data_IF_691183407442
#
_entry.id   IF_691183407442
#
_cell.length_a   1.000
_cell.length_b   1.000
_cell.length_c   1.000
_cell.angle_alpha   90.00
_cell.angle_beta   90.00
_cell.angle_gamma   90.00
#
_symmetry.space_group_name_H-M   'P 1'
#
loop_
_entity.id
_entity.type
_entity.pdbx_description
1 polymer ?
#
# COMPACT_ATOMS: atom_id res chain seq x y z
N UNK A 1 -24.31 25.35 -33.89
CA UNK A 1 -24.86 25.68 -32.63
C UNK A 1 -23.84 24.48 -31.51
N UNK A 2 -22.54 24.83 -31.20
CA UNK A 2 -21.81 23.50 -30.52
C UNK A 2 -22.26 23.78 -28.63
N UNK A 3 -23.07 22.73 -28.79
CA UNK A 3 -23.16 22.05 -27.38
C UNK A 3 -21.86 21.76 -26.43
N UNK A 4 -21.14 22.79 -25.83
CA UNK A 4 -19.44 22.75 -25.22
C UNK A 4 -20.17 22.30 -23.65
N UNK A 5 -21.01 21.52 -22.98
CA UNK A 5 -21.43 21.57 -21.25
C UNK A 5 -20.54 20.35 -21.21
N UNK A 6 -19.37 21.15 -20.07
CA UNK A 6 -18.19 20.66 -19.46
C UNK A 6 -19.16 19.54 -18.66
N UNK A 7 -20.45 19.43 -17.98
CA UNK A 7 -20.66 18.72 -17.54
C UNK A 7 -20.96 17.21 -17.88
N UNK A 8 -20.99 17.11 -18.97
CA UNK A 8 -21.27 16.08 -19.96
C UNK A 8 -20.01 15.21 -20.59
N UNK A 9 -18.85 15.96 -20.38
CA UNK A 9 -17.47 15.45 -20.40
C UNK A 9 -17.08 15.16 -18.76
N UNK A 10 -17.71 15.63 -17.89
CA UNK A 10 -17.30 14.56 -16.74
C UNK A 10 -17.32 13.58 -16.81
N UNK A 11 -18.54 13.03 -16.92
CA UNK A 11 -19.45 11.33 -16.78
C UNK A 11 -18.85 10.81 -17.44
N UNK A 12 -18.48 11.33 -19.11
CA UNK A 12 -17.67 10.16 -19.58
C UNK A 12 -16.15 9.96 -19.05
N UNK A 13 -15.28 10.90 -18.32
CA UNK A 13 -14.31 10.68 -17.14
C UNK A 13 -14.29 9.26 -16.26
N UNK A 14 -15.71 9.94 -15.59
CA UNK A 14 -16.03 9.06 -14.43
C UNK A 14 -16.17 7.34 -14.68
N UNK A 15 -17.18 7.04 -16.06
CA UNK A 15 -17.91 6.21 -16.87
C UNK A 15 -16.67 5.13 -17.17
N UNK A 16 -15.56 6.20 -17.76
CA UNK A 16 -14.07 5.64 -18.03
C UNK A 16 -13.44 4.89 -17.21
N UNK A 17 -13.35 5.81 -15.66
CA UNK A 17 -12.67 5.47 -14.59
C UNK A 17 -12.73 3.73 -14.22
N UNK A 18 -13.99 4.05 -13.70
CA UNK A 18 -15.13 2.94 -13.39
C UNK A 18 -14.95 1.65 -14.64
N UNK A 19 -14.68 1.84 -15.26
CA UNK A 19 -14.84 0.62 -16.75
C UNK A 19 -12.72 0.35 -16.91
N UNK A 20 -12.13 0.88 -16.10
CA UNK A 20 -10.99 0.72 -16.25
C UNK A 20 -10.20 0.43 -14.88
N UNK A 21 -11.39 0.34 -13.87
CA UNK A 21 -10.72 -0.42 -12.69
C UNK A 21 -11.76 -1.86 -12.61
N UNK A 22 -12.94 -1.54 -13.45
CA UNK A 22 -13.75 -3.13 -13.69
C UNK A 22 -12.72 -3.93 -14.71
N UNK A 23 -11.87 -3.50 -15.28
CA UNK A 23 -11.05 -3.52 -16.54
C UNK A 23 -10.14 -4.15 -15.53
N UNK A 24 -9.34 -3.44 -15.21
CA UNK A 24 -8.30 -4.30 -13.83
C UNK A 24 -8.73 -4.95 -13.11
N UNK A 25 -10.01 -4.75 -12.36
CA UNK A 25 -10.41 -6.10 -11.90
C UNK A 25 -10.85 -7.29 -12.86
N UNK A 26 -11.29 -7.50 -13.65
CA UNK A 26 -11.54 -8.43 -14.65
C UNK A 26 -10.12 -9.11 -15.47
N UNK A 27 -9.09 -8.27 -15.65
CA UNK A 27 -7.70 -8.42 -16.70
C UNK A 27 -6.76 -9.24 -15.16
N UNK A 28 -7.06 -8.67 -13.88
CA UNK A 28 -6.29 -9.11 -13.29
C UNK A 28 -6.54 -10.62 -12.88
N UNK A 29 -7.60 -11.13 -12.84
CA UNK A 29 -8.24 -11.97 -12.64
C UNK A 29 -9.09 -13.00 -13.81
N UNK A 30 -8.51 -13.17 -14.92
CA UNK A 30 -9.07 -14.01 -16.24
C UNK A 30 -7.35 -13.88 -17.10
N UNK A 31 -6.50 -13.35 -16.99
CA UNK A 31 -5.00 -13.66 -17.83
C UNK A 31 -4.23 -14.83 -17.47
N UNK A 32 -3.99 -14.64 -16.35
CA UNK A 32 -3.01 -15.78 -15.35
C UNK A 32 -3.63 -17.00 -15.33
N UNK A 33 -5.33 -17.46 -15.46
CA UNK A 33 -6.06 -18.27 -15.41
C UNK A 33 -6.06 -19.64 -15.90
N UNK A 34 -5.81 -18.95 -17.09
CA UNK A 34 -5.88 -20.31 -18.33
C UNK A 34 -4.82 -21.31 -18.46
N UNK A 35 -3.91 -21.20 -17.84
CA UNK A 35 -2.88 -22.08 -17.48
C UNK A 35 -2.55 -22.69 -16.00
N UNK A 36 -3.52 -22.04 -15.26
CA UNK A 36 -3.58 -22.15 -14.00
C UNK A 36 -4.92 -23.51 -13.33
N UNK A 37 -5.17 -24.32 -14.43
CA UNK A 37 -6.35 -25.06 -13.95
C UNK A 37 -5.55 -26.23 -12.69
N UNK A 38 -4.81 -26.25 -12.55
CA UNK A 38 -4.02 -27.07 -10.90
C UNK A 38 -3.91 -25.94 -9.90
N UNK A 39 -4.11 -24.64 -10.09
CA UNK A 39 -4.27 -24.04 -8.98
C UNK A 39 -5.57 -23.64 -8.61
N UNK A 40 -5.99 -24.59 -7.29
CA UNK A 40 -7.01 -24.44 -6.47
C UNK A 40 -6.65 -23.89 -5.06
N UNK A 41 -7.01 -22.26 -5.02
CA UNK A 41 -6.87 -21.74 -3.86
C UNK A 41 -7.89 -22.43 -2.59
N UNK A 42 -8.77 -22.76 -2.68
CA UNK A 42 -9.13 -24.18 -1.43
C UNK A 42 -8.86 -25.29 -0.73
N UNK A 43 -7.81 -25.71 -1.80
CA UNK A 43 -7.55 -27.17 -1.61
C UNK A 43 -6.63 -26.96 -0.11
N UNK A 44 -7.50 -27.87 0.60
CA UNK A 44 -6.77 -27.53 2.07
C UNK A 44 -5.21 -28.46 2.33
N UNK A 45 -4.55 -28.41 3.00
CA UNK A 45 -2.95 -28.69 3.17
C UNK A 45 -3.53 -30.12 3.42
N UNK A 46 -4.45 -30.43 3.43
CA UNK A 46 -4.84 -32.43 3.68
C UNK A 46 -5.57 -32.90 2.54
N UNK A 47 -5.67 -32.04 1.23
CA UNK A 47 -5.74 -32.19 -0.16
C UNK A 47 -4.80 -32.36 -0.97
N UNK A 48 -3.41 -31.64 -0.49
CA UNK A 48 -1.77 -31.50 -1.46
C UNK A 48 -1.44 -33.16 -1.05
N UNK A 49 -2.19 -34.08 -2.11
CA UNK A 49 -1.71 -35.41 -2.23
C UNK A 49 -0.06 -36.00 -2.39
N UNK A 50 0.27 -35.81 -1.13
CA UNK A 50 1.83 -36.24 -0.92
C UNK A 50 1.72 -37.56 -1.93
N UNK A 51 3.18 -37.65 -2.59
CA UNK A 51 2.90 -39.02 -3.58
C UNK A 51 3.15 -40.05 -2.41
N UNK A 52 2.43 -41.47 -2.29
CA UNK A 52 2.04 -41.86 -1.19
C UNK A 52 3.51 -43.02 -1.04
N UNK A 53 3.54 -43.45 0.08
CA UNK A 53 4.47 -43.99 0.93
C UNK A 53 4.54 -45.53 0.20
N UNK A 54 5.70 -45.61 -0.74
CA UNK A 54 5.79 -47.68 -1.03
C UNK A 54 5.52 -48.15 -0.53
N UNK A 55 3.98 -48.78 -0.36
CA UNK A 55 4.10 -49.89 0.40
C UNK A 55 4.62 -51.05 0.19
N UNK A 56 5.66 -51.31 -0.51
CA UNK A 56 6.57 -52.19 -1.51
C UNK A 56 7.82 -51.65 -1.48
N UNK A 57 8.36 -51.05 -0.77
CA UNK A 57 9.27 -50.45 -1.32
C UNK A 57 10.41 -51.62 -0.25
N UNK A 58 10.72 -53.17 -1.19
CA UNK A 58 10.71 -54.37 -1.13
C UNK A 58 12.15 -54.28 -0.92
N UNK A 59 13.58 -52.94 -1.00
CA UNK A 59 14.98 -53.22 -0.89
C UNK A 59 14.91 -51.44 -0.45
N UNK A 60 16.28 -51.65 -0.01
CA UNK A 60 16.37 -50.41 0.37
C UNK A 60 16.81 -49.05 -0.48
N UNK A 61 17.37 -49.69 -1.83
CA UNK A 61 17.67 -48.71 -2.63
C UNK A 61 15.90 -47.98 -3.47
N UNK A 62 14.89 -48.90 -3.31
CA UNK A 62 13.48 -48.08 -3.57
C UNK A 62 13.06 -47.15 -3.05
N UNK A 63 13.80 -47.28 -1.85
CA UNK A 63 13.18 -46.14 -0.61
C UNK A 63 14.03 -45.06 -0.38
N UNK A 64 15.41 -45.14 -1.12
CA UNK A 64 16.39 -44.19 -1.39
C UNK A 64 16.05 -43.30 -2.73
N UNK A 65 15.46 -44.04 -3.97
CA UNK A 65 14.82 -43.61 -5.11
C UNK A 65 13.70 -42.83 -4.89
N UNK A 66 13.04 -42.94 -3.89
CA UNK A 66 11.48 -42.14 -3.50
C UNK A 66 11.90 -40.85 -2.58
N UNK A 67 13.18 -41.12 -1.70
CA UNK A 67 13.32 -39.94 -1.00
C UNK A 67 14.31 -38.71 -1.95
N UNK A 68 14.58 -39.19 -3.09
CA UNK A 68 15.48 -38.52 -3.87
C UNK A 68 14.62 -37.41 -4.70
N UNK A 69 13.22 -38.68 -5.31
CA UNK A 69 11.85 -37.92 -6.08
C UNK A 69 11.31 -37.07 -4.97
N UNK A 70 11.15 -37.48 -3.73
CA UNK A 70 10.44 -36.59 -2.92
C UNK A 70 11.04 -35.37 -2.60
N UNK A 71 12.20 -35.37 -2.11
CA UNK A 71 13.62 -34.38 -2.16
C UNK A 71 13.33 -33.49 -3.91
N UNK A 72 13.35 -33.45 -4.87
CA UNK A 72 13.30 -32.72 -6.08
C UNK A 72 11.66 -32.21 -6.04
N UNK A 73 10.80 -33.25 -5.98
CA UNK A 73 9.30 -32.74 -6.23
C UNK A 73 9.15 -31.36 -5.53
N UNK A 74 9.60 -31.80 -3.74
CA UNK A 74 8.88 -30.48 -3.08
C UNK A 74 10.21 -29.17 -3.17
N UNK A 75 11.31 -29.57 -3.65
CA UNK A 75 12.12 -28.56 -3.64
C UNK A 75 11.79 -27.41 -4.97
N UNK A 76 11.04 -28.22 -6.30
CA UNK A 76 10.79 -27.53 -6.83
C UNK A 76 9.54 -26.91 -7.00
N UNK A 77 8.69 -27.68 -6.17
CA UNK A 77 7.27 -26.86 -5.92
C UNK A 77 7.07 -25.87 -5.23
N UNK A 78 7.82 -26.24 -4.10
CA UNK A 78 7.98 -25.27 -2.68
C UNK A 78 8.71 -23.82 -3.07
N UNK A 79 10.02 -23.93 -4.22
CA UNK A 79 10.34 -22.77 -4.76
C UNK A 79 9.75 -21.72 -5.73
N UNK A 80 9.00 -22.86 -6.75
CA UNK A 80 7.93 -21.78 -7.37
C UNK A 80 6.84 -21.31 -6.10
N UNK A 81 6.26 -21.72 -5.52
CA UNK A 81 5.53 -21.36 -4.83
C UNK A 81 5.62 -20.38 -3.71
N UNK A 82 7.09 -20.32 -3.14
CA UNK A 82 7.78 -19.39 -3.04
C UNK A 82 7.81 -17.71 -3.62
N UNK A 83 8.37 -18.16 -4.60
CA UNK A 83 8.49 -17.09 -5.75
C UNK A 83 6.98 -16.55 -6.11
N UNK A 84 6.31 -17.10 -5.94
CA UNK A 84 5.13 -16.94 -6.72
C UNK A 84 4.18 -15.52 -5.66
N UNK A 85 4.26 -16.33 -4.19
CA UNK A 85 4.13 -15.54 -2.79
C UNK A 85 4.81 -13.80 -2.46
N UNK A 86 5.85 -14.35 -3.01
CA UNK A 86 7.08 -13.03 -2.74
C UNK A 86 6.69 -11.95 -3.89
N UNK A 87 6.69 -12.56 -5.37
CA UNK A 87 5.89 -11.97 -6.73
C UNK A 87 4.44 -11.53 -6.18
N UNK A 88 3.60 -11.94 -5.43
CA UNK A 88 2.20 -11.26 -5.00
C UNK A 88 2.25 -9.99 -4.03
N UNK A 89 3.56 -10.63 -2.88
CA UNK A 89 3.71 -9.97 -1.59
C UNK A 89 4.07 -8.38 -2.60
N UNK A 90 4.95 -8.60 -3.11
CA UNK A 90 5.61 -7.28 -3.94
C UNK A 90 4.17 -6.65 -4.80
N UNK A 91 3.46 -7.11 -5.34
CA UNK A 91 2.06 -6.12 -5.77
C UNK A 91 1.56 -5.62 -5.17
N UNK A 92 1.61 -6.19 -4.47
CA UNK A 92 0.44 -5.43 -2.67
C UNK A 92 1.44 -4.27 -2.12
N UNK A 93 2.33 -4.50 -2.06
CA UNK A 93 3.10 -3.11 -1.48
C UNK A 93 3.26 -2.14 -2.54
N UNK A 94 3.49 -2.58 -4.00
CA UNK A 94 3.35 -1.85 -5.25
C UNK A 94 2.10 -0.52 -5.01
N UNK A 95 0.87 -1.36 -5.29
CA UNK A 95 -0.29 -0.92 -5.27
C UNK A 95 -0.30 0.15 -3.84
N UNK A 96 0.42 -0.58 -2.86
CA UNK A 96 0.29 0.35 -1.51
C UNK A 96 1.09 1.54 -1.34
N UNK A 97 2.32 1.36 -2.15
CA UNK A 97 3.00 2.25 -2.41
C UNK A 97 1.95 3.77 -3.46
N UNK A 98 1.60 3.00 -4.41
CA UNK A 98 1.39 3.82 -5.11
C UNK A 98 -0.10 4.68 -4.83
N UNK A 99 -0.85 4.24 -3.49
CA UNK A 99 -1.74 4.61 -2.94
C UNK A 99 -1.19 6.00 -2.14
N UNK A 100 -0.24 5.76 -0.83
CA UNK A 100 0.80 6.42 -0.45
C UNK A 100 1.24 7.77 -1.31
N UNK A 101 1.95 7.35 -2.58
CA UNK A 101 1.98 8.84 -3.03
C UNK A 101 1.15 9.73 -3.76
N UNK A 102 -0.11 9.18 -4.23
CA UNK A 102 -1.30 9.62 -4.55
C UNK A 102 -1.82 10.57 -3.53
N UNK A 103 -1.90 9.78 -2.43
CA UNK A 103 -2.68 10.33 -1.32
C UNK A 103 -1.67 11.34 -0.58
N UNK A 104 -0.41 11.69 -1.18
CA UNK A 104 0.79 12.89 -0.66
C UNK A 104 0.65 14.07 -2.05
N UNK A 105 0.44 13.64 -3.55
CA UNK A 105 0.04 14.26 -4.31
C UNK A 105 -1.29 15.14 -4.13
N UNK A 106 -2.54 14.79 -3.48
CA UNK A 106 -3.31 15.34 -3.63
C UNK A 106 -3.46 16.00 -2.20
N UNK A 107 -2.51 15.95 -0.99
CA UNK A 107 -2.69 16.58 -0.12
C UNK A 107 -1.79 17.70 -0.57
N UNK A 108 -0.98 17.94 -1.35
CA UNK A 108 -0.09 19.03 -1.28
C UNK A 108 -0.76 19.94 -2.16
N UNK A 109 -1.85 20.39 -2.84
CA UNK A 109 -2.51 21.30 -3.00
C UNK A 109 -3.09 22.21 -1.47
N UNK A 110 -3.63 21.37 -0.51
CA UNK A 110 -4.21 21.77 0.67
C UNK A 110 -2.86 22.25 1.41
N UNK A 111 -1.97 21.64 1.36
CA UNK A 111 -0.83 22.38 2.35
C UNK A 111 -0.18 23.41 1.43
N UNK A 112 -0.23 23.82 -0.09
CA UNK A 112 0.14 24.99 -0.25
C UNK A 112 -0.87 26.39 -0.30
N UNK A 113 -1.88 25.79 -0.10
CA UNK A 113 -3.32 26.63 0.07
C UNK A 113 -2.93 27.47 1.75
N UNK A 114 -3.10 26.56 2.51
CA UNK A 114 -2.69 26.75 3.70
C UNK A 114 -1.36 27.80 4.05
N UNK A 115 0.04 27.02 3.67
CA UNK A 115 0.89 28.08 3.36
C UNK A 115 0.94 29.66 2.86
N UNK A 116 0.07 29.73 1.90
CA UNK A 116 -0.36 30.81 1.20
C UNK A 116 -1.29 31.81 2.12
N UNK A 117 -2.12 30.95 2.84
CA UNK A 117 -3.38 31.86 3.81
C UNK A 117 -1.75 32.33 4.91
N UNK A 118 -1.23 31.16 5.52
CA UNK A 118 -0.72 30.91 7.04
C UNK A 118 0.36 32.80 6.63
N UNK A 119 1.37 32.59 5.39
CA UNK A 119 2.23 33.64 5.15
C UNK A 119 1.55 34.93 5.16
N UNK A 120 0.17 35.13 5.12
CA UNK A 120 -0.75 36.56 4.85
C UNK A 120 -1.42 36.46 6.33
N UNK A 121 -1.44 35.50 6.83
CA UNK A 121 -1.97 35.85 8.33
C UNK A 121 -1.36 36.60 9.56
N UNK A 122 0.27 36.31 9.18
CA UNK A 122 1.57 37.26 10.26
C UNK A 122 1.27 38.53 9.81
N UNK A 123 0.95 39.05 8.31
CA UNK A 123 0.94 40.50 7.96
C UNK A 123 -0.57 41.05 8.73
N UNK A 124 -1.08 39.79 9.01
CA UNK A 124 -2.90 40.37 8.90
C UNK A 124 -2.94 41.25 10.42
N UNK A 125 -2.01 41.40 11.69
CA UNK A 125 -1.90 42.43 12.37
C UNK A 125 -1.46 43.45 12.24
N UNK A 126 -0.62 43.12 11.89
CA UNK A 126 0.39 44.66 11.40
C UNK A 126 -0.29 45.22 10.48
N UNK A 127 -1.26 45.00 9.55
CA UNK A 127 -2.60 45.97 8.59
C UNK A 127 -3.81 46.23 9.50
N UNK A 128 -3.86 45.60 10.74
CA UNK A 128 -4.69 46.13 11.75
C UNK A 128 -4.54 47.21 12.52
N UNK A 129 -3.15 46.70 13.11
CA UNK A 129 -2.33 48.39 13.68
C UNK A 129 -2.06 49.07 12.73
N UNK A 130 -1.71 49.17 11.64
CA UNK A 130 -1.41 50.55 10.76
C UNK A 130 -2.89 50.90 10.58
N UNK A 131 -4.60 50.04 10.25
CA UNK A 131 -5.56 50.36 10.24
C UNK A 131 -6.16 51.60 11.46
N UNK A 132 -5.74 50.73 12.53
CA UNK A 132 -6.08 52.12 14.06
C UNK A 132 -5.12 53.35 13.79
N UNK A 133 -3.82 53.30 13.53
CA UNK A 133 -2.96 54.44 13.19
C UNK A 133 -3.36 55.16 12.68
N UNK A 134 -3.87 54.54 10.93
CA UNK A 134 -4.64 55.57 10.13
C UNK A 134 -5.81 56.64 10.43
N UNK A 135 -6.70 55.83 11.41
CA UNK A 135 -7.90 56.51 12.26
C UNK A 135 -7.50 57.27 13.40
N UNK A 136 -6.01 56.47 14.20
CA UNK A 136 -6.06 57.81 15.08
C UNK A 136 -5.55 59.02 13.99
N UNK A 137 -4.92 59.21 12.66
CA UNK A 137 -4.05 60.77 12.16
C UNK A 137 -5.08 61.07 11.71
N UNK A 138 -6.21 60.72 11.28
CA UNK A 138 -7.43 60.79 10.42
C UNK A 138 -8.48 61.97 11.78
N UNK A 139 -8.62 61.25 13.13
CA UNK A 139 -9.56 61.99 14.19
C UNK A 139 -8.73 62.96 14.17
N UNK A 140 -6.97 62.78 14.29
CA UNK A 140 -6.47 64.22 14.98
C UNK A 140 -6.20 65.15 13.52
N UNK A 141 -5.72 64.72 12.70
CA UNK A 141 -6.07 65.87 10.97
C UNK A 141 -7.23 66.30 11.40
N UNK A 142 -8.43 65.55 11.43
CA UNK A 142 -10.13 66.43 11.51
C UNK A 142 -9.92 67.74 12.72
N UNK A 143 -9.72 67.48 13.57
CA UNK A 143 -9.56 68.29 14.82
C UNK A 143 -8.52 69.00 14.74
N UNK A 144 -7.49 69.51 13.69
CA UNK A 144 -6.73 70.20 13.67
C UNK A 144 -7.07 70.98 12.45
N UNK A 145 -8.05 70.52 11.65
CA UNK A 145 -8.57 71.56 10.67
C UNK A 145 -9.80 72.30 11.10
N UNK A 146 -10.61 71.76 12.14
CA UNK A 146 -11.50 72.27 13.08
C UNK A 146 -11.08 73.38 13.79
N UNK A 147 -9.84 73.50 14.26
CA UNK A 147 -9.01 74.54 15.27
C UNK A 147 -8.41 75.45 14.25
N UNK A 148 -8.38 75.31 13.06
CA UNK A 148 -7.86 76.26 12.17
C UNK A 148 -6.59 75.93 11.98
N UNK A 149 -5.55 75.05 12.59
CA UNK A 149 -4.38 75.13 12.51
C UNK A 149 -3.49 74.46 11.29
N UNK A 150 -4.26 73.72 10.36
CA UNK A 150 -4.02 73.60 9.21
C UNK A 150 -4.93 73.65 7.94
N UNK A 151 -3.91 73.98 6.92
CA UNK A 151 -4.51 74.93 5.71
C UNK A 151 -5.36 73.45 5.00
N UNK A 152 -6.23 74.14 4.51
CA UNK A 152 -7.02 73.34 3.56
C UNK A 152 -6.55 71.99 2.39
N UNK A 153 -5.60 72.27 1.88
CA UNK A 153 -4.42 71.94 0.50
C UNK A 153 -3.72 71.00 1.33
N UNK A 154 -3.13 71.30 2.82
CA UNK A 154 -2.29 70.30 3.20
C UNK A 154 -3.66 69.18 4.25
N UNK A 155 -4.85 69.50 4.83
CA UNK A 155 -5.85 68.59 4.86
C UNK A 155 -6.45 67.34 3.63
N UNK A 156 -6.69 68.30 2.55
CA UNK A 156 -6.92 67.21 1.74
C UNK A 156 -5.51 66.33 1.09
N UNK A 157 -4.30 67.35 1.13
CA UNK A 157 -3.63 65.98 0.84
C UNK A 157 -3.29 64.58 2.08
N UNK A 158 -3.55 65.14 3.08
CA UNK A 158 -3.65 64.03 4.15
C UNK A 158 -4.79 63.23 4.43
N UNK A 159 -5.72 63.63 3.97
CA UNK A 159 -7.17 62.62 3.34
C UNK A 159 -7.23 62.03 2.75
N UNK A 160 -6.45 62.19 1.55
CA UNK A 160 -6.30 61.62 0.55
C UNK A 160 -5.27 60.68 0.50
N UNK A 161 -4.19 60.53 1.46
CA UNK A 161 -3.55 59.74 2.02
C UNK A 161 -4.40 58.56 2.70
N UNK A 162 -4.79 59.10 3.72
CA UNK A 162 -5.82 58.04 4.95
C UNK A 162 -6.87 57.40 4.14
N UNK A 163 -7.12 57.64 2.99
CA UNK A 163 -8.48 57.14 1.70
C UNK A 163 -7.51 56.03 1.08
N UNK A 164 -6.37 55.91 0.81
CA UNK A 164 -5.25 55.36 0.41
C UNK A 164 -5.27 54.09 1.03
N UNK A 165 -4.39 54.68 2.47
CA UNK A 165 -4.31 53.63 3.33
C UNK A 165 -5.45 52.48 3.59
N UNK A 166 -6.42 53.04 3.46
CA UNK A 166 -7.99 52.06 3.92
C UNK A 166 -8.17 51.37 2.94
N UNK A 167 -8.03 51.51 1.75
CA UNK A 167 -8.31 50.39 0.24
C UNK A 167 -6.93 49.87 0.06
N UNK A 168 -5.87 50.23 0.61
CA UNK A 168 -4.74 49.33 0.78
C UNK A 168 -5.03 47.92 2.09
N UNK A 169 -5.47 48.65 3.08
CA UNK A 169 -6.38 47.33 3.99
C UNK A 169 -7.08 47.18 3.21
N UNK A 170 -8.43 47.38 2.93
CA UNK A 170 -9.30 46.42 2.59
C UNK A 170 -8.82 45.60 1.23
N UNK A 171 -7.65 46.04 0.22
CA UNK A 171 -7.35 44.90 -0.51
C UNK A 171 -6.56 44.38 -0.27
N UNK A 172 -6.00 43.83 1.04
CA UNK A 172 -4.81 43.03 1.89
C UNK A 172 -6.28 42.27 2.42
N UNK A 173 -7.36 42.88 3.22
CA UNK A 173 -8.52 41.78 3.55
C UNK A 173 -8.83 40.93 2.60
N UNK A 174 -9.63 41.37 1.56
CA UNK A 174 -9.63 40.80 0.30
C UNK A 174 -8.80 39.45 -0.13
N UNK A 175 -7.53 39.89 -0.28
CA UNK A 175 -6.92 38.74 -0.64
C UNK A 175 -6.38 37.59 0.26
N UNK A 176 -6.91 37.92 1.93
CA UNK A 176 -6.29 36.83 3.17
C UNK A 176 -7.42 36.26 3.17
N UNK A 177 -8.99 36.50 2.92
CA UNK A 177 -10.16 36.42 2.53
C UNK A 177 -10.43 35.15 1.14
N UNK A 178 -9.85 35.18 0.30
CA UNK A 178 -10.12 34.57 -1.14
C UNK A 178 -8.74 33.80 -0.21
N UNK A 179 -7.58 33.70 -0.15
CA UNK A 179 -6.56 32.48 0.38
C UNK A 179 -7.26 31.96 1.45
N UNK A 180 -7.99 32.23 2.20
CA UNK A 180 -8.85 31.31 3.22
C UNK A 180 -10.02 30.66 2.32
N UNK A 181 -10.69 31.07 1.60
CA UNK A 181 -11.27 30.55 0.69
C UNK A 181 -10.97 28.79 -0.22
N UNK A 182 -9.64 29.73 -0.33
CA UNK A 182 -8.79 28.48 -1.58
C UNK A 182 -8.55 27.55 -0.56
N UNK A 183 -8.11 27.93 0.47
CA UNK A 183 -7.85 26.41 1.63
C UNK A 183 -8.72 25.63 1.41
N UNK A 184 -10.00 26.46 2.51
CA UNK A 184 -11.41 25.54 3.00
C UNK A 184 -11.67 24.64 1.41
N UNK A 185 -11.79 24.93 0.24
CA UNK A 185 -12.60 24.34 -0.94
C UNK A 185 -11.01 23.02 -1.06
N UNK A 186 -10.03 23.64 -0.82
CA UNK A 186 -8.64 22.25 -1.08
C UNK A 186 -8.83 21.23 0.17
N UNK A 187 -8.67 21.95 1.05
CA UNK A 187 -8.95 21.27 2.29
C UNK A 187 -10.29 19.80 2.47
N UNK A 188 -11.32 20.43 1.81
CA UNK A 188 -12.29 19.92 1.87
C UNK A 188 -12.46 18.51 0.59
N UNK A 189 -11.54 19.18 -0.34
CA UNK A 189 -11.77 18.30 -1.66
C UNK A 189 -10.50 17.17 -0.78
N UNK A 190 -9.62 17.39 -0.71
CA UNK A 190 -8.77 16.38 0.26
C UNK A 190 -9.22 15.56 1.09
N UNK A 191 -10.05 16.26 2.35
CA UNK A 191 -10.99 15.41 3.04
C UNK A 191 -11.79 14.20 2.18
N UNK A 192 -12.64 14.50 1.30
CA UNK A 192 -13.51 14.07 0.61
C UNK A 192 -12.99 12.63 -0.18
N UNK A 193 -11.64 12.87 -0.68
CA UNK A 193 -11.14 11.90 -0.97
C UNK A 193 -10.43 10.95 -0.33
N UNK A 194 -9.55 11.48 0.76
CA UNK A 194 -9.58 10.56 2.51
C UNK A 194 -10.90 9.35 2.71
N UNK A 195 -12.40 10.17 2.33
CA UNK A 195 -13.37 9.17 2.67
C UNK A 195 -13.84 8.22 1.63
N UNK A 196 -13.75 8.85 0.68
CA UNK A 196 -14.44 8.27 -0.72
C UNK A 196 -13.41 7.35 -0.95
N UNK A 197 -12.35 7.92 -1.57
CA UNK A 197 -11.41 6.68 -1.84
C UNK A 197 -10.38 6.13 -0.98
N UNK A 198 -9.49 6.99 -0.34
CA UNK A 198 -8.12 6.44 0.42
C UNK A 198 -8.59 5.46 1.31
N UNK A 199 -9.38 5.45 2.58
CA UNK A 199 -9.95 5.28 3.56
C UNK A 199 -10.31 3.72 3.21
N UNK A 200 -11.52 3.16 2.16
CA UNK A 200 -11.63 1.82 1.41
C UNK A 200 -10.73 1.70 0.93
N UNK A 201 -10.08 1.90 0.25
CA UNK A 201 -8.42 1.27 -0.61
C UNK A 201 -7.71 0.59 0.60
N UNK A 202 -7.49 1.46 1.59
CA UNK A 202 -6.95 0.62 2.68
C UNK A 202 -7.54 -0.49 3.24
N UNK A 203 -8.50 0.20 3.51
CA UNK A 203 -9.27 -1.24 3.94
C UNK A 203 -9.41 -2.50 3.47
N UNK A 204 -9.82 -2.65 2.25
CA UNK A 204 -9.49 -3.41 1.10
C UNK A 204 -8.13 -3.92 0.55
N UNK A 205 -6.86 -3.21 0.62
CA UNK A 205 -6.05 -3.85 0.78
C UNK A 205 -5.57 -4.65 2.21
N UNK A 206 -5.65 -4.23 3.26
CA UNK A 206 -5.87 -4.82 4.51
C UNK A 206 -6.64 -6.69 4.80
N UNK A 207 -7.64 -6.31 4.25
CA UNK A 207 -8.40 -7.05 4.19
C UNK A 207 -8.09 -8.33 3.00
N UNK A 208 -7.42 -8.18 1.58
CA UNK A 208 -6.87 -9.09 0.73
C UNK A 208 -5.58 -9.57 1.40
N UNK A 209 -5.15 -8.85 1.88
CA UNK A 209 -3.75 -9.09 3.32
C UNK A 209 -4.02 -10.50 4.30
N UNK A 210 -4.92 -9.85 4.78
CA UNK A 210 -5.56 -10.72 6.15
C UNK A 210 -6.08 -12.12 5.10
N UNK A 211 -7.11 -12.18 4.38
CA UNK A 211 -8.06 -13.20 3.58
C UNK A 211 -7.28 -13.83 2.42
N UNK A 212 -5.91 -13.27 2.11
CA UNK A 212 -5.44 -14.18 1.06
C UNK A 212 -3.64 -14.43 1.46
N UNK A 213 -2.73 -12.98 1.41
CA UNK A 213 -1.42 -13.67 1.69
C UNK A 213 -1.21 -13.67 2.82
N UNK A 214 -1.75 -13.98 4.05
CA UNK A 214 -1.64 -14.37 5.41
C UNK A 214 -1.57 -16.09 5.41
N UNK A 215 -2.91 -16.78 5.22
CA UNK A 215 -3.15 -17.74 5.01
C UNK A 215 -2.25 -18.23 3.70
N UNK A 216 -1.53 -17.61 3.10
CA UNK A 216 -0.55 -18.33 1.99
C UNK A 216 0.77 -18.37 2.48
N UNK A 217 1.27 -17.41 3.04
CA UNK A 217 2.45 -17.43 4.08
C UNK A 217 2.05 -18.92 4.94
N UNK A 218 1.24 -19.10 6.10
CA UNK A 218 0.82 -20.14 6.65
C UNK A 218 0.95 -21.46 6.25
N UNK A 219 0.18 -21.43 5.24
CA UNK A 219 0.32 -22.79 4.13
C UNK A 219 1.58 -23.03 3.38
N UNK A 220 2.52 -22.45 3.10
CA UNK A 220 3.99 -22.13 2.72
C UNK A 220 4.39 -22.88 4.19
N UNK A 221 4.41 -22.35 5.53
CA UNK A 221 5.19 -22.67 6.73
C UNK A 221 4.81 -23.90 6.93
N UNK A 222 3.22 -24.34 7.05
CA UNK A 222 2.84 -25.70 6.95
C UNK A 222 3.53 -27.01 6.07
N UNK A 223 3.50 -26.81 4.88
CA UNK A 223 3.95 -27.68 3.80
C UNK A 223 6.00 -27.69 4.15
N UNK A 224 6.37 -26.59 4.60
CA UNK A 224 7.76 -26.98 4.96
C UNK A 224 8.05 -27.79 5.96
N UNK A 225 7.59 -27.54 6.98
CA UNK A 225 7.43 -28.58 7.87
C UNK A 225 6.65 -29.92 7.62
N UNK A 226 5.95 -30.08 6.62
CA UNK A 226 5.69 -31.50 6.63
C UNK A 226 6.51 -31.99 5.76
N UNK A 227 7.33 -30.91 4.91
CA UNK A 227 8.38 -31.70 4.09
C UNK A 227 9.61 -32.73 4.91
N UNK A 228 9.93 -31.50 6.08
CA UNK A 228 10.66 -31.47 6.86
C UNK A 228 11.02 -32.95 7.85
N UNK A 229 9.59 -33.15 7.97
CA UNK A 229 9.01 -34.43 8.90
C UNK A 229 9.07 -35.83 7.87
N UNK A 230 8.74 -35.59 6.77
CA UNK A 230 8.88 -36.31 5.53
C UNK A 230 10.08 -36.73 5.41
N UNK A 231 11.14 -36.11 5.09
CA UNK A 231 12.59 -36.75 4.99
C UNK A 231 13.04 -37.11 6.17
N UNK A 232 12.90 -36.23 7.58
CA UNK A 232 13.46 -37.30 8.48
C UNK A 232 12.77 -38.73 8.92
N UNK A 233 11.83 -39.01 8.37
CA UNK A 233 11.20 -40.43 8.60
C UNK A 233 11.97 -40.87 7.26
N UNK A 234 12.02 -40.54 6.21
CA UNK A 234 12.62 -41.37 5.06
C UNK A 234 14.16 -41.58 5.72
N UNK A 235 14.98 -40.81 6.44
CA UNK A 235 16.56 -41.21 7.00
C UNK A 235 16.05 -42.13 8.17
N UNK A 236 15.55 -42.39 8.71
CA UNK A 236 14.95 -43.28 10.15
C UNK A 236 14.44 -44.64 9.19
N UNK A 237 13.85 -44.95 8.29
CA UNK A 237 13.55 -46.22 7.75
C UNK A 237 14.95 -46.59 6.87
N UNK A 238 15.85 -45.71 6.38
CA UNK A 238 16.83 -46.11 5.78
C UNK A 238 17.97 -46.68 6.62
N UNK A 239 18.22 -46.05 8.21
CA UNK A 239 18.78 -46.21 9.03
C UNK A 239 18.62 -47.63 9.65
N UNK A 240 17.23 -47.81 9.64
CA UNK A 240 16.72 -49.06 10.42
C UNK A 240 16.95 -50.49 9.23
N UNK A 241 16.36 -50.09 8.13
CA UNK A 241 16.41 -51.30 7.04
C UNK A 241 17.98 -51.37 7.14
N UNK A 242 19.16 -50.20 6.92
CA UNK A 242 20.80 -50.66 7.26
C UNK A 242 21.36 -51.62 7.91
N UNK A 243 20.48 -51.27 9.27
CA UNK A 243 20.63 -52.24 10.47
C UNK A 243 20.54 -53.51 10.48
N UNK A 244 19.43 -53.90 9.63
CA UNK A 244 18.68 -55.29 9.07
C UNK A 244 19.35 -55.85 7.90
N UNK A 245 19.75 -55.03 7.31
CA UNK A 245 20.82 -55.64 6.34
C UNK A 245 22.13 -56.21 6.61
N UNK A 246 22.54 -55.55 7.42
CA UNK A 246 24.23 -55.60 8.09
C UNK A 246 24.14 -56.61 9.20
N UNK A 247 22.71 -56.87 9.69
CA UNK A 247 22.81 -58.05 10.54
C UNK A 247 22.34 -59.35 10.52
N UNK A 248 21.83 -59.54 8.92
CA UNK A 248 21.64 -60.71 8.05
C UNK A 248 22.88 -61.09 7.35
N UNK A 249 23.52 -59.94 6.98
CA UNK A 249 24.85 -60.31 6.80
C UNK A 249 25.96 -60.37 7.72
N UNK A 250 26.00 -60.21 8.65
CA UNK A 250 26.99 -60.73 9.92
C UNK A 250 26.65 -62.22 9.81
N UNK A 251 24.95 -62.07 10.12
CA UNK A 251 25.05 -64.07 10.16
C UNK A 251 24.98 -64.42 9.06
N UNK A 252 24.92 -64.46 7.79
CA UNK A 252 25.25 -65.03 6.61
C UNK A 252 27.16 -65.39 6.78
N UNK A 253 27.71 -64.44 7.22
CA UNK A 253 28.96 -64.62 7.32
C UNK A 253 29.40 -65.58 8.42
N UNK A 254 28.96 -65.38 9.39
CA UNK A 254 29.35 -66.33 10.59
C UNK A 254 28.80 -67.65 10.05
N UNK A 255 27.41 -68.12 9.74
CA UNK A 255 26.92 -69.48 9.17
C UNK A 255 28.51 -70.15 8.03
N UNK A 256 28.98 -68.91 7.24
CA UNK A 256 29.81 -69.37 6.29
C UNK A 256 31.34 -69.75 6.99
N UNK A 257 31.17 -68.74 7.98
CA UNK A 257 32.92 -69.39 8.40
C UNK A 257 32.83 -70.62 9.51
N UNK A 258 31.72 -70.89 10.29
CA UNK A 258 31.10 -72.18 11.14
C UNK A 258 31.23 -73.58 9.68
N UNK A 259 30.66 -73.29 8.85
CA UNK A 259 31.04 -74.30 7.79
C UNK A 259 32.48 -74.46 7.46
N UNK A 260 33.07 -73.01 7.19
CA UNK A 260 34.57 -73.45 6.96
C UNK A 260 35.42 -74.12 8.06
N UNK A 261 34.60 -73.73 9.29
CA UNK A 261 35.53 -73.91 10.47
C UNK A 261 35.10 -75.54 10.79
N UNK A 262 34.34 -76.21 10.35
CA UNK A 262 33.58 -77.19 10.42
C UNK A 262 34.14 -78.53 8.94
N UNK A 263 35.17 -77.80 8.46
CA UNK A 263 35.72 -78.86 7.40
C UNK A 263 37.01 -78.75 8.00
#
# INVERSE_FOLDING_TARGET
MNNNNPLRRRQGTLKRHFLHLFLLGLCCAQGVLADEASFDPFVPVAQTEFPPIPVYAETLQAIRLHQLAVDQFYQHELRMFSRRLEDYRLSLEEARQALEREREEREQPSIEAWERKEALRLSSVDWELKRQDLEKERDAMEAAFEAGSIGRDEYEARFEAYRKGIAEYKAFHDRYASARRAFDREHEAFQRYLEEAYRPAIAAYRSVVRTSLEPQQERRRLLLARFEERKAWCRSVIQALQAVEQADERRALLEKLKAEAGA
#
